data_IF_149433744525
#
_entry.id   IF_149433744525
#
_cell.length_a   1.000
_cell.length_b   1.000
_cell.length_c   1.000
_cell.angle_alpha   90.00
_cell.angle_beta   90.00
_cell.angle_gamma   90.00
#
_symmetry.space_group_name_H-M   'P 1'
#
loop_
_entity.id
_entity.type
_entity.pdbx_description
1 polymer ?
#
# COMPACT_ATOMS: atom_id res chain seq x y z
N UNK A 1 70.04 80.52 -6.75
CA UNK A 1 69.63 79.56 -7.82
C UNK A 1 69.27 78.46 -6.82
N UNK A 2 68.00 78.54 -6.02
CA UNK A 2 68.05 77.46 -5.23
C UNK A 2 66.61 76.28 -5.58
N UNK A 3 66.77 75.53 -5.61
CA UNK A 3 65.89 74.29 -6.20
C UNK A 3 65.18 73.86 -5.02
N UNK A 4 64.16 73.70 -4.91
CA UNK A 4 63.45 73.33 -4.05
C UNK A 4 62.80 72.09 -4.31
N UNK A 5 63.00 70.94 -3.92
CA UNK A 5 62.44 69.46 -4.10
C UNK A 5 61.58 69.03 -3.15
N UNK A 6 60.01 69.05 -3.58
CA UNK A 6 58.79 68.88 -2.83
C UNK A 6 58.49 67.15 -3.03
N UNK A 7 58.84 66.60 -2.31
CA UNK A 7 58.50 65.32 -2.24
C UNK A 7 56.97 65.15 -1.91
N UNK A 8 56.46 64.52 -3.00
CA UNK A 8 54.66 64.34 -2.73
C UNK A 8 54.78 62.64 -2.26
N UNK A 9 54.48 62.69 -0.93
CA UNK A 9 54.33 61.02 -0.56
C UNK A 9 52.87 60.75 -0.56
N UNK A 10 53.01 59.34 -1.40
CA UNK A 10 51.23 58.86 -1.70
C UNK A 10 51.10 57.78 -0.43
N UNK A 11 50.01 57.71 -0.08
CA UNK A 11 49.68 57.44 0.85
C UNK A 11 48.40 56.10 0.08
N UNK A 12 48.98 54.50 0.26
CA UNK A 12 48.38 53.42 -0.13
C UNK A 12 47.22 53.54 0.22
N UNK A 13 46.18 53.39 0.19
CA UNK A 13 44.81 53.49 1.44
C UNK A 13 44.97 51.90 0.59
N UNK A 14 45.40 50.60 1.45
CA UNK A 14 44.27 48.97 1.14
C UNK A 14 43.59 48.97 1.46
N UNK A 15 42.28 48.84 0.67
CA UNK A 15 40.86 48.45 1.24
C UNK A 15 40.80 47.18 1.45
N UNK A 16 40.48 46.37 2.43
CA UNK A 16 40.68 45.00 2.88
C UNK A 16 39.59 44.22 1.90
N UNK A 17 39.53 43.96 1.07
CA UNK A 17 38.55 42.97 0.66
C UNK A 17 38.01 41.74 1.30
N UNK A 18 37.07 42.12 2.24
CA UNK A 18 36.56 41.10 3.05
C UNK A 18 35.58 40.44 2.40
N UNK A 19 36.67 39.01 1.94
CA UNK A 19 35.38 38.29 1.08
C UNK A 19 34.61 37.46 2.41
N UNK A 20 33.38 38.09 2.46
CA UNK A 20 32.22 36.82 3.08
C UNK A 20 32.35 35.58 1.99
N UNK A 21 32.83 34.38 2.96
CA UNK A 21 32.57 33.33 2.85
C UNK A 21 31.13 33.03 2.77
N UNK A 22 30.34 32.79 2.28
CA UNK A 22 28.62 32.52 2.32
C UNK A 22 29.30 31.12 2.53
N UNK A 23 29.48 29.89 3.76
CA UNK A 23 29.45 28.94 3.71
C UNK A 23 27.83 28.46 3.49
N UNK A 24 27.81 27.91 1.80
CA UNK A 24 26.72 27.15 0.95
C UNK A 24 27.01 25.78 2.47
N UNK A 25 25.88 25.54 3.09
CA UNK A 25 25.76 24.95 3.96
C UNK A 25 25.45 23.60 2.85
N UNK A 26 26.38 22.81 3.24
CA UNK A 26 25.77 21.49 2.01
C UNK A 26 24.85 20.68 3.21
N UNK A 27 23.33 21.10 2.51
CA UNK A 27 22.39 20.36 2.95
C UNK A 27 22.29 19.02 1.91
N UNK A 28 23.73 18.11 2.59
CA UNK A 28 23.49 16.96 2.41
C UNK A 28 22.30 16.10 2.77
N UNK A 29 21.59 16.21 1.20
CA UNK A 29 20.05 14.67 1.77
C UNK A 29 20.04 13.80 1.94
N UNK A 30 19.68 13.86 3.18
CA UNK A 30 19.38 12.68 3.58
C UNK A 30 19.06 11.41 2.84
N UNK A 31 19.47 10.36 3.27
CA UNK A 31 19.10 9.08 1.96
C UNK A 31 18.60 8.29 2.62
N UNK A 32 18.08 7.40 1.86
CA UNK A 32 17.89 5.80 2.65
C UNK A 32 17.60 4.64 1.43
N UNK A 33 17.99 3.48 1.65
CA UNK A 33 18.17 2.41 0.24
C UNK A 33 16.69 1.36 0.80
N UNK A 34 16.34 1.12 -0.49
CA UNK A 34 15.72 -0.07 -0.32
C UNK A 34 16.34 -1.48 -0.15
N UNK A 35 15.68 -2.70 0.38
CA UNK A 35 14.29 -2.39 0.75
C UNK A 35 14.82 -2.18 2.18
N UNK A 36 13.28 -1.89 2.85
CA UNK A 36 12.88 -0.60 3.84
C UNK A 36 12.41 -1.68 5.41
N UNK A 37 12.42 -2.89 4.90
CA UNK A 37 11.78 -4.02 5.94
C UNK A 37 11.86 -5.25 5.15
N UNK A 38 11.86 -6.70 6.34
CA UNK A 38 11.29 -7.74 5.39
C UNK A 38 9.82 -8.06 5.96
N UNK A 39 9.14 -8.71 5.04
CA UNK A 39 7.97 -8.89 5.18
C UNK A 39 7.32 -8.78 3.83
N UNK A 40 6.10 -8.42 3.91
CA UNK A 40 5.08 -8.61 2.40
C UNK A 40 3.86 -7.86 2.61
N UNK A 41 2.99 -7.69 1.98
CA UNK A 41 1.89 -7.42 1.56
C UNK A 41 2.00 -5.72 2.63
N UNK A 42 2.11 -5.14 1.91
CA UNK A 42 2.83 -3.28 2.91
C UNK A 42 1.71 -2.71 3.17
N UNK A 43 0.81 -2.29 4.22
CA UNK A 43 -0.11 -1.41 4.51
C UNK A 43 0.62 -0.06 5.59
N UNK A 44 0.51 0.67 4.80
CA UNK A 44 0.70 2.29 5.48
C UNK A 44 -0.43 3.49 5.28
N UNK A 45 -0.84 3.99 6.23
CA UNK A 45 -1.62 4.80 6.23
C UNK A 45 -1.24 6.34 7.13
N UNK A 46 -0.67 7.45 6.57
CA UNK A 46 -1.11 9.14 7.02
C UNK A 46 -1.94 9.09 7.80
N UNK A 47 -2.25 9.64 9.03
CA UNK A 47 -3.09 10.16 10.12
C UNK A 47 -2.24 11.63 11.23
N UNK A 48 -2.66 12.46 10.43
CA UNK A 48 -1.79 14.18 10.67
C UNK A 48 -0.16 13.63 10.59
N UNK A 49 0.24 13.76 11.44
CA UNK A 49 1.75 13.58 11.46
C UNK A 49 2.37 12.23 11.65
N UNK A 50 1.35 11.28 11.83
CA UNK A 50 1.78 9.79 12.00
C UNK A 50 1.74 8.87 10.86
N UNK A 51 2.38 8.33 10.51
CA UNK A 51 2.53 7.01 9.74
C UNK A 51 2.34 5.66 10.78
N UNK A 52 1.12 4.80 10.06
CA UNK A 52 0.44 3.48 11.06
C UNK A 52 1.10 2.68 9.95
N UNK A 53 1.82 1.86 10.15
CA UNK A 53 2.31 0.27 9.32
C UNK A 53 1.70 -0.63 10.14
N UNK A 54 0.92 -1.35 8.74
CA UNK A 54 -0.12 -2.32 9.91
C UNK A 54 0.52 -3.91 9.00
N UNK A 55 0.77 -4.89 9.80
CA UNK A 55 1.54 -6.21 9.59
C UNK A 55 1.44 -7.27 10.13
N UNK A 56 1.25 -8.38 9.37
CA UNK A 56 1.26 -9.78 10.39
C UNK A 56 2.10 -10.11 10.75
N UNK A 57 2.58 -10.89 11.60
CA UNK A 57 3.71 -12.51 11.73
C UNK A 57 3.19 -12.91 13.18
N UNK A 58 3.08 -14.52 13.01
CA UNK A 58 2.86 -15.20 13.71
C UNK A 58 1.27 -15.42 14.24
N UNK A 59 0.69 -15.18 13.40
CA UNK A 59 -1.03 -15.26 13.47
C UNK A 59 -1.29 -13.80 13.93
N UNK A 60 -0.15 -12.80 14.44
CA UNK A 60 -0.82 -11.48 15.10
C UNK A 60 -0.98 -10.63 14.20
N UNK A 61 -1.48 -9.28 14.57
CA UNK A 61 -1.79 -7.96 13.63
C UNK A 61 -0.89 -7.25 14.48
N UNK A 62 0.14 -6.24 13.82
CA UNK A 62 0.79 -5.70 14.76
C UNK A 62 1.40 -4.14 14.24
N UNK A 63 0.97 -2.95 14.58
CA UNK A 63 0.96 -1.78 14.50
C UNK A 63 2.53 -0.94 14.19
N UNK A 64 3.05 -0.26 13.60
CA UNK A 64 3.60 0.97 14.04
C UNK A 64 3.58 1.99 13.86
N UNK A 65 3.72 2.83 14.94
CA UNK A 65 3.40 4.09 14.41
C UNK A 65 4.98 4.87 14.94
N UNK A 66 5.00 5.81 13.32
CA UNK A 66 6.16 6.74 13.64
C UNK A 66 5.66 7.81 12.52
N UNK A 67 6.89 8.39 13.10
CA UNK A 67 6.96 9.97 12.59
C UNK A 67 7.46 10.05 10.98
N UNK A 68 8.47 9.03 10.97
CA UNK A 68 9.00 8.73 9.61
C UNK A 68 8.08 7.46 8.83
N UNK A 69 8.47 7.76 7.24
CA UNK A 69 8.41 6.61 6.39
C UNK A 69 9.17 5.66 6.44
N UNK A 70 10.30 5.55 6.74
CA UNK A 70 11.61 5.05 6.76
C UNK A 70 11.68 3.85 7.31
N UNK A 71 11.03 4.16 8.61
CA UNK A 71 11.85 3.66 9.98
C UNK A 71 10.02 2.65 10.60
N UNK A 72 10.12 1.86 11.29
CA UNK A 72 9.24 1.60 12.28
C UNK A 72 9.43 2.64 13.92
N UNK A 73 8.33 2.87 13.91
CA UNK A 73 8.20 3.37 15.44
C UNK A 73 7.69 2.65 16.51
N UNK A 74 7.16 3.26 17.62
CA UNK A 74 6.67 2.19 18.73
C UNK A 74 5.62 1.18 17.99
N UNK A 75 5.73 0.18 18.39
CA UNK A 75 5.23 -1.69 17.95
C UNK A 75 4.12 -1.68 18.76
N UNK A 76 3.15 -1.77 18.43
CA UNK A 76 2.21 -2.61 19.36
C UNK A 76 1.22 -4.48 18.51
N UNK A 77 1.14 -4.99 19.27
CA UNK A 77 0.30 -5.76 18.97
C UNK A 77 -1.27 -5.91 19.06
N UNK A 78 -2.29 -5.29 17.82
CA UNK A 78 -3.24 -5.71 18.15
C UNK A 78 -4.35 -6.55 18.71
N UNK A 79 -3.97 -7.63 18.08
CA UNK A 79 -4.95 -8.61 18.15
C UNK A 79 -4.15 -10.39 18.26
N UNK A 80 -4.29 -11.27 18.18
CA UNK A 80 -3.63 -12.64 18.21
C UNK A 80 -4.21 -13.48 17.90
N UNK A 81 -4.43 -14.56 17.09
CA UNK A 81 -5.46 -15.43 16.23
C UNK A 81 -5.95 -16.38 17.64
N UNK A 82 -7.16 -16.49 17.72
CA UNK A 82 -7.51 -17.42 18.98
C UNK A 82 -7.19 -18.69 18.69
N UNK A 83 -6.90 -19.97 19.61
CA UNK A 83 -6.46 -21.27 19.49
C UNK A 83 -7.57 -21.73 18.92
N UNK A 84 -8.81 -21.50 18.75
CA UNK A 84 -9.91 -21.96 18.18
C UNK A 84 -10.50 -21.25 17.17
N UNK A 85 -12.06 -21.28 16.42
CA UNK A 85 -12.21 -20.75 15.92
C UNK A 85 -11.84 -20.55 14.25
N UNK A 86 -12.32 -19.82 12.95
CA UNK A 86 -12.90 -19.95 11.91
C UNK A 86 -11.43 -18.70 11.47
N UNK A 87 -10.35 -18.13 12.43
CA UNK A 87 -9.51 -17.52 11.87
C UNK A 87 -8.13 -17.78 13.00
N UNK A 88 -7.88 -18.85 13.29
CA UNK A 88 -7.22 -19.22 14.62
C UNK A 88 -5.78 -19.42 13.77
N UNK A 89 -5.69 -19.25 12.04
CA UNK A 89 -4.26 -19.48 11.51
C UNK A 89 -4.60 -18.80 10.60
N UNK A 90 -2.86 -18.54 9.87
CA UNK A 90 -2.80 -18.14 8.46
C UNK A 90 -3.81 -16.57 8.34
N UNK A 91 -3.31 -15.79 8.97
CA UNK A 91 -3.67 -14.41 9.43
C UNK A 91 -2.96 -13.45 8.33
N UNK A 92 -3.47 -13.07 7.15
CA UNK A 92 -2.64 -12.40 5.98
C UNK A 92 -2.92 -11.15 5.81
N UNK A 93 -2.45 -10.11 5.18
CA UNK A 93 -2.19 -8.48 4.67
C UNK A 93 -3.48 -8.02 5.15
N UNK A 94 -2.91 -7.90 6.21
CA UNK A 94 -3.91 -6.98 7.24
C UNK A 94 -4.18 -5.35 6.97
N UNK A 95 -5.31 -4.70 6.58
CA UNK A 95 -5.63 -3.22 6.06
C UNK A 95 -5.83 -2.53 7.24
N UNK A 96 -5.42 -1.13 8.11
CA UNK A 96 -6.08 -0.29 9.00
C UNK A 96 -6.66 0.61 7.79
N UNK A 97 -7.64 1.39 8.64
CA UNK A 97 -8.18 2.50 8.13
C UNK A 97 -9.27 3.17 9.15
N UNK A 98 -9.26 4.44 9.21
CA UNK A 98 -9.97 5.13 10.19
C UNK A 98 -11.42 5.42 9.29
N UNK A 99 -11.95 5.34 10.03
CA UNK A 99 -13.74 5.41 9.42
C UNK A 99 -14.32 5.58 10.50
N UNK A 100 -15.11 7.19 10.26
CA UNK A 100 -16.32 7.48 11.08
C UNK A 100 -15.64 7.47 12.87
N UNK A 101 -14.43 8.30 12.83
CA UNK A 101 -13.97 8.17 14.14
C UNK A 101 -13.36 6.83 15.07
N UNK A 102 -13.27 5.75 13.81
CA UNK A 102 -12.69 4.66 14.65
C UNK A 102 -11.85 4.34 13.53
N UNK A 103 -10.62 3.11 14.38
CA UNK A 103 -9.68 1.97 13.17
C UNK A 103 -10.44 1.16 13.26
N UNK A 104 -10.60 0.69 11.75
CA UNK A 104 -10.97 -0.92 11.47
C UNK A 104 -9.47 -1.69 11.07
N UNK A 105 -9.47 -3.07 11.65
CA UNK A 105 -8.25 -3.89 10.72
C UNK A 105 -9.11 -4.75 9.76
N UNK A 106 -8.93 -5.09 8.63
CA UNK A 106 -9.27 -5.72 7.65
C UNK A 106 -8.53 -6.56 7.36
N UNK A 107 -8.75 -8.31 7.67
CA UNK A 107 -7.85 -8.89 7.89
C UNK A 107 -7.96 -10.68 7.00
N UNK A 108 -7.02 -11.06 6.19
CA UNK A 108 -8.11 -12.30 5.52
C UNK A 108 -7.24 -13.59 7.35
N UNK A 109 -7.55 -14.48 7.29
CA UNK A 109 -7.80 -15.88 8.31
C UNK A 109 -8.54 -16.98 7.71
N UNK A 110 -7.76 -17.92 8.22
CA UNK A 110 -8.06 -19.18 8.03
C UNK A 110 -8.42 -20.64 9.36
N UNK A 111 -8.89 -21.44 9.30
CA UNK A 111 -8.71 -22.71 10.48
C UNK A 111 -7.07 -23.55 10.15
N UNK A 112 -6.40 -23.70 8.84
CA UNK A 112 -5.39 -24.04 9.00
C UNK A 112 -5.17 -23.93 7.19
N UNK A 113 -3.62 -24.35 6.92
CA UNK A 113 -3.42 -24.29 5.86
C UNK A 113 -1.72 -24.91 5.54
N UNK A 114 -1.18 -25.20 4.00
CA UNK A 114 -2.11 -26.07 3.37
C UNK A 114 -2.74 -26.59 3.27
N UNK A 115 -3.51 -26.79 2.74
CA UNK A 115 -4.06 -26.46 1.42
C UNK A 115 -5.18 -25.06 2.04
N UNK A 116 -5.03 -23.60 1.08
CA UNK A 116 -5.56 -22.58 1.87
C UNK A 116 -6.95 -22.38 1.32
N UNK A 117 -7.82 -23.22 1.90
CA UNK A 117 -9.47 -23.24 1.20
C UNK A 117 -10.13 -22.54 2.65
N UNK A 118 -10.01 -22.10 3.34
CA UNK A 118 -10.64 -21.88 4.70
C UNK A 118 -10.53 -20.55 4.66
N UNK A 119 -9.84 -19.77 3.81
CA UNK A 119 -9.88 -18.15 4.18
C UNK A 119 -11.26 -17.24 4.26
N UNK A 120 -11.18 -16.43 5.06
CA UNK A 120 -12.29 -15.65 5.03
C UNK A 120 -11.74 -14.38 5.62
N UNK A 121 -12.69 -13.27 5.17
CA UNK A 121 -11.89 -11.91 5.43
C UNK A 121 -12.81 -11.76 6.61
N UNK A 122 -11.74 -10.75 7.48
CA UNK A 122 -12.62 -10.73 9.32
C UNK A 122 -12.24 -8.75 9.25
N UNK A 123 -12.68 -8.42 10.45
CA UNK A 123 -12.79 -6.98 10.92
C UNK A 123 -12.47 -6.95 11.95
N UNK A 124 -11.32 -5.88 12.70
CA UNK A 124 -11.01 -5.80 14.21
C UNK A 124 -11.59 -4.26 13.95
N UNK A 125 -11.91 -3.63 15.20
CA UNK A 125 -12.59 -2.17 15.78
C UNK A 125 -11.81 -2.12 16.67
N UNK A 126 -10.98 -0.94 16.71
CA UNK A 126 -10.34 0.15 17.86
C UNK A 126 -11.60 0.45 18.67
N UNK A 127 -11.36 0.13 20.23
CA UNK A 127 -12.33 0.84 20.90
C UNK A 127 -12.61 2.35 20.94
N UNK A 128 -11.96 2.83 21.08
CA UNK A 128 -11.38 4.43 21.24
C UNK A 128 -10.49 4.94 19.71
N UNK A 129 -10.85 6.07 19.31
CA UNK A 129 -9.93 6.92 18.51
C UNK A 129 -8.64 6.80 18.65
N UNK A 130 -7.34 5.92 19.25
CA UNK A 130 -6.21 6.05 19.64
C UNK A 130 -5.97 5.09 18.76
N UNK A 131 -5.23 4.62 17.72
CA UNK A 131 -5.17 3.41 16.76
C UNK A 131 -4.08 2.98 17.93
N UNK A 132 -3.67 2.67 19.15
CA UNK A 132 -2.99 1.72 20.06
C UNK A 132 -4.03 1.63 20.87
N UNK A 133 -5.50 1.89 20.98
CA UNK A 133 -6.53 1.29 22.03
C UNK A 133 -6.32 -0.10 21.61
N UNK A 134 -6.95 -0.72 22.61
CA UNK A 134 -7.63 -2.13 22.19
C UNK A 134 -8.36 -2.26 21.07
N UNK A 135 -8.74 -3.03 20.94
CA UNK A 135 -9.58 -4.08 19.38
C UNK A 135 -10.63 -5.25 20.02
N UNK A 136 -11.54 -4.93 19.27
CA UNK A 136 -12.58 -6.04 19.42
C UNK A 136 -12.35 -6.85 17.74
N UNK A 137 -12.92 -8.26 18.49
CA UNK A 137 -13.15 -9.01 17.30
C UNK A 137 -14.74 -8.61 16.71
N UNK A 138 -15.56 -8.05 15.33
CA UNK A 138 -16.54 -7.72 14.83
C UNK A 138 -16.56 -9.23 14.06
N UNK A 139 -15.26 -10.38 14.64
CA UNK A 139 -15.58 -11.86 13.09
C UNK A 139 -15.58 -11.28 11.73
N UNK A 140 -16.37 -12.38 11.26
CA UNK A 140 -16.09 -12.67 9.87
C UNK A 140 -17.45 -11.35 8.77
N UNK A 141 -16.34 -11.14 8.37
CA UNK A 141 -17.47 -10.24 6.64
C UNK A 141 -17.43 -11.20 5.67
N UNK A 142 -19.32 -11.99 5.45
CA UNK A 142 -20.30 -12.43 4.59
C UNK A 142 -19.66 -11.69 2.94
N UNK A 143 -18.47 -12.54 2.60
CA UNK A 143 -18.36 -12.00 1.06
C UNK A 143 -18.99 -12.74 0.15
N UNK A 144 -20.17 -13.86 0.23
CA UNK A 144 -20.73 -14.39 -0.66
C UNK A 144 -21.99 -13.65 -1.60
N UNK A 145 -22.84 -14.47 -2.31
CA UNK A 145 -23.78 -14.10 -3.18
C UNK A 145 -24.75 -13.74 -2.17
N UNK A 146 -25.02 -14.03 -1.02
CA UNK A 146 -26.17 -13.64 -0.10
C UNK A 146 -25.24 -12.78 1.39
N UNK A 147 -25.37 -12.67 1.35
CA UNK A 147 -24.71 -11.58 2.91
C UNK A 147 -25.54 -12.25 4.17
N UNK A 148 -26.96 -12.52 3.55
CA UNK A 148 -27.64 -12.73 5.07
C UNK A 148 -27.81 -14.47 5.78
N UNK A 149 -27.08 -14.87 4.59
CA UNK A 149 -26.66 -16.68 4.69
C UNK A 149 -25.10 -16.75 4.78
N UNK A 150 -25.01 -16.93 5.89
CA UNK A 150 -23.33 -17.58 6.62
C UNK A 150 -22.71 -18.35 5.66
N UNK A 151 -23.53 -19.80 5.49
CA UNK A 151 -23.22 -20.83 4.78
C UNK A 151 -23.08 -20.47 3.05
N UNK A 152 -23.63 -19.62 2.61
CA UNK A 152 -23.12 -19.00 1.08
C UNK A 152 -21.34 -18.04 1.13
N UNK A 153 -21.12 -17.99 1.98
CA UNK A 153 -19.68 -17.30 2.38
C UNK A 153 -18.71 -18.20 1.61
N UNK A 154 -17.64 -17.09 0.74
CA UNK A 154 -17.19 -17.67 0.03
C UNK A 154 -15.53 -17.04 0.73
N UNK A 155 -14.45 -18.19 -0.01
CA UNK A 155 -12.93 -17.17 -0.02
C UNK A 155 -13.07 -16.31 -0.09
N UNK A 156 -12.33 -15.13 0.62
CA UNK A 156 -11.92 -13.88 0.59
C UNK A 156 -10.62 -13.48 1.17
N UNK A 157 -9.78 -12.71 0.26
CA UNK A 157 -8.43 -12.05 1.11
C UNK A 157 -8.25 -11.02 0.68
N UNK A 158 -7.39 -10.14 0.97
CA UNK A 158 -6.55 -9.03 0.61
C UNK A 158 -8.00 -7.81 0.48
N UNK A 159 -8.66 -7.72 1.58
CA UNK A 159 -9.98 -6.48 1.95
C UNK A 159 -9.63 -5.19 1.87
N UNK A 160 -9.45 -4.14 0.92
CA UNK A 160 -9.90 -2.97 0.97
C UNK A 160 -10.87 -2.51 1.08
N UNK A 161 -10.64 -0.69 1.58
CA UNK A 161 -12.11 0.37 1.62
C UNK A 161 -11.78 1.26 0.77
N UNK A 162 -13.23 1.36 0.15
CA UNK A 162 -13.66 2.67 -0.80
C UNK A 162 -14.44 3.52 -0.44
N UNK A 163 -14.34 4.69 0.38
CA UNK A 163 -15.20 5.95 0.45
C UNK A 163 -15.47 6.43 -0.92
N UNK A 164 -16.89 6.59 -1.28
CA UNK A 164 -17.16 7.31 -2.45
C UNK A 164 -18.39 7.95 -2.17
N UNK A 165 -18.52 9.35 -2.72
CA UNK A 165 -19.79 10.07 -2.63
C UNK A 165 -20.34 9.95 -0.97
N UNK A 166 -20.38 9.79 -0.24
CA UNK A 166 -20.25 9.28 1.29
C UNK A 166 -20.90 7.98 1.23
N UNK A 167 -20.81 6.78 0.52
CA UNK A 167 -21.18 5.34 0.91
C UNK A 167 -19.87 4.87 1.17
N UNK A 168 -20.09 3.68 1.62
CA UNK A 168 -18.70 2.93 1.49
C UNK A 168 -18.54 1.80 0.82
N UNK A 169 -17.75 0.96 0.33
CA UNK A 169 -17.15 -0.09 -0.22
C UNK A 169 -16.11 -0.32 0.43
N UNK A 170 -16.58 -2.17 0.02
CA UNK A 170 -15.32 -3.26 0.22
C UNK A 170 -14.81 -3.63 -1.48
N UNK A 171 -13.68 -4.11 -1.10
CA UNK A 171 -12.98 -4.85 -2.45
C UNK A 171 -12.16 -5.59 -1.87
N UNK A 172 -12.39 -7.11 -2.27
CA UNK A 172 -11.37 -7.68 -1.91
C UNK A 172 -11.07 -8.84 -3.54
N UNK A 173 -10.14 -9.60 -3.14
CA UNK A 173 -9.95 -11.64 -3.74
C UNK A 173 -10.56 -12.18 -3.03
N UNK A 174 -11.37 -12.96 -4.54
CA UNK A 174 -12.45 -14.46 -4.03
C UNK A 174 -12.12 -15.01 -5.00
N UNK A 175 -13.13 -15.99 -4.76
CA UNK A 175 -13.42 -17.07 -5.75
C UNK A 175 -14.72 -16.87 -5.61
N UNK A 176 -15.16 -17.72 -7.34
CA UNK A 176 -16.96 -17.46 -7.75
C UNK A 176 -17.61 -18.23 -6.65
N UNK A 177 -17.04 -19.56 -6.28
CA UNK A 177 -17.78 -20.22 -5.07
C UNK A 177 -16.75 -21.06 -4.32
N UNK A 178 -16.89 -21.25 -3.29
CA UNK A 178 -16.70 -22.26 -2.38
C UNK A 178 -15.56 -23.54 -3.10
N UNK A 179 -14.37 -23.85 -2.59
CA UNK A 179 -13.90 -24.77 -3.76
C UNK A 179 -13.20 -25.33 -2.46
N UNK A 180 -12.49 -27.14 -3.08
CA UNK A 180 -11.76 -27.65 -2.36
C UNK A 180 -9.93 -27.86 -2.56
N UNK A 181 -9.70 -26.87 -3.47
CA UNK A 181 -8.30 -26.83 -3.52
C UNK A 181 -8.16 -25.07 -3.66
N UNK A 182 -6.72 -24.68 -2.90
CA UNK A 182 -6.61 -23.32 -3.21
C UNK A 182 -5.74 -22.86 -4.68
N UNK A 183 -5.89 -24.22 -5.69
CA UNK A 183 -5.32 -23.68 -7.00
C UNK A 183 -6.88 -23.47 -8.01
N UNK A 184 -7.13 -22.61 -7.32
CA UNK A 184 -8.50 -21.68 -7.78
C UNK A 184 -8.24 -20.62 -8.39
N UNK A 185 -8.35 -19.92 -9.33
CA UNK A 185 -8.51 -18.59 -9.70
C UNK A 185 -9.25 -17.58 -9.06
N UNK A 186 -8.37 -16.61 -8.82
CA UNK A 186 -8.85 -15.35 -7.55
C UNK A 186 -9.20 -13.92 -8.92
N UNK A 187 -10.38 -13.41 -8.12
CA UNK A 187 -11.43 -12.14 -9.25
C UNK A 187 -11.24 -11.43 -8.36
N UNK A 188 -11.38 -9.95 -8.65
CA UNK A 188 -11.65 -9.06 -7.58
C UNK A 188 -13.34 -8.69 -7.80
N UNK A 189 -13.85 -8.83 -5.87
CA UNK A 189 -15.16 -8.26 -6.03
C UNK A 189 -15.23 -6.89 -5.30
N UNK A 190 -16.25 -6.53 -5.56
CA UNK A 190 -17.00 -5.19 -4.67
C UNK A 190 -18.08 -5.36 -4.09
N UNK A 191 -18.42 -4.86 -3.24
CA UNK A 191 -19.73 -4.69 -2.85
C UNK A 191 -20.08 -3.39 -2.04
N UNK A 192 -20.95 -2.15 -1.62
CA UNK A 192 -21.84 -1.69 -0.50
C UNK A 192 -21.31 -2.19 0.78
N UNK A 193 -20.82 -1.53 1.29
CA UNK A 193 -21.11 -1.68 3.03
C UNK A 193 -22.17 -0.48 3.56
N UNK A 194 -22.81 -1.53 4.81
CA UNK A 194 -23.79 -0.67 5.35
C UNK A 194 -22.99 0.26 6.41
N UNK A 195 -22.36 -0.31 7.64
CA UNK A 195 -21.24 -0.25 7.82
C UNK A 195 -19.88 -1.01 7.92
N UNK A 196 -19.14 -0.52 8.96
CA UNK A 196 -17.53 -0.55 8.20
C UNK A 196 -17.54 -2.60 8.60
N UNK A 197 -18.08 -3.07 8.97
CA UNK A 197 -17.99 -4.63 9.37
C UNK A 197 -19.83 -5.38 8.67
N UNK A 198 -20.34 -4.84 7.82
CA UNK A 198 -21.67 -5.26 7.63
C UNK A 198 -21.96 -5.23 6.01
N UNK A 199 -21.61 -6.02 5.16
CA UNK A 199 -22.38 -5.94 3.94
C UNK A 199 -23.64 -5.65 3.57
N UNK A 200 -23.65 -4.58 2.64
CA UNK A 200 -25.24 -4.24 2.51
C UNK A 200 -25.77 -5.04 1.52
N UNK A 201 -25.19 -5.72 0.54
CA UNK A 201 -25.62 -6.29 -0.42
C UNK A 201 -24.47 -7.85 -1.19
N UNK A 202 -25.23 -7.96 -1.83
CA UNK A 202 -24.04 -8.97 -2.62
C UNK A 202 -23.23 -8.77 -3.11
N UNK A 203 -21.99 -9.35 -3.48
CA UNK A 203 -21.16 -8.83 -4.09
C UNK A 203 -20.87 -8.77 -5.61
N UNK A 204 -20.41 -8.04 -6.19
CA UNK A 204 -20.72 -7.90 -7.90
C UNK A 204 -18.82 -8.42 -7.86
N UNK A 205 -18.81 -8.86 -9.14
CA UNK A 205 -17.45 -9.21 -9.69
C UNK A 205 -16.91 -8.03 -10.36
N UNK A 206 -16.28 -7.22 -10.41
CA UNK A 206 -15.38 -6.44 -10.80
C UNK A 206 -14.18 -6.54 -11.71
N UNK A 207 -13.41 -7.52 -11.53
CA UNK A 207 -12.10 -7.85 -12.90
C UNK A 207 -11.95 -9.72 -12.79
N UNK A 208 -11.86 -10.09 -13.47
CA UNK A 208 -11.30 -11.46 -13.74
C UNK A 208 -9.56 -11.29 -14.22
N UNK A 209 -8.60 -12.11 -14.17
CA UNK A 209 -7.32 -11.91 -14.90
C UNK A 209 -7.73 -12.99 -16.29
N UNK A 210 -7.88 -12.37 -17.11
CA UNK A 210 -8.23 -12.83 -18.70
C UNK A 210 -7.27 -12.28 -19.71
N UNK A 211 -6.28 -10.92 -19.50
CA UNK A 211 -5.54 -10.13 -20.02
C UNK A 211 -4.13 -11.02 -19.83
N UNK A 212 -3.86 -11.10 -21.39
CA UNK A 212 -2.56 -11.51 -21.57
C UNK A 212 -1.32 -11.54 -20.39
N UNK A 213 -1.28 -10.56 -19.99
CA UNK A 213 -0.12 -9.60 -18.89
C UNK A 213 -0.59 -10.69 -17.96
N UNK A 214 -1.85 -10.77 -16.84
CA UNK A 214 -2.18 -11.10 -16.25
C UNK A 214 -2.23 -13.13 -16.30
N UNK A 215 -2.52 -13.65 -17.16
CA UNK A 215 -2.34 -14.78 -17.30
C UNK A 215 -0.82 -15.50 -17.18
N UNK A 216 -1.19 -16.90 -17.81
CA UNK A 216 0.02 -17.66 -18.40
C UNK A 216 1.22 -18.52 -16.77
N UNK A 217 0.36 -17.82 -15.73
CA UNK A 217 0.98 -18.79 -14.32
C UNK A 217 0.21 -20.27 -13.82
N UNK A 218 0.62 -20.81 -12.74
CA UNK A 218 -0.42 -21.96 -12.72
C UNK A 218 -1.66 -21.87 -12.03
N UNK A 219 -1.97 -19.98 -11.34
CA UNK A 219 -3.06 -19.97 -11.06
C UNK A 219 -3.79 -19.36 -11.54
N UNK A 220 -3.50 -17.99 -12.08
CA UNK A 220 -4.27 -16.76 -12.85
C UNK A 220 -5.11 -15.85 -11.36
N UNK A 221 -4.24 -14.81 -10.81
CA UNK A 221 -5.11 -14.01 -9.78
C UNK A 221 -5.16 -12.96 -10.17
N UNK A 222 -6.36 -12.10 -9.20
CA UNK A 222 -6.22 -10.57 -9.02
C UNK A 222 -6.34 -10.50 -7.56
N UNK A 223 -5.41 -9.85 -7.10
CA UNK A 223 -5.76 -9.84 -5.87
C UNK A 223 -4.83 -8.23 -5.43
N UNK A 224 -4.20 -8.36 -3.74
CA UNK A 224 -4.17 -6.93 -3.32
C UNK A 224 -4.32 -5.77 -3.60
N UNK A 225 -5.76 -5.47 -3.76
CA UNK A 225 -6.70 -4.26 -4.53
C UNK A 225 -6.14 -3.17 -3.03
N UNK A 226 -5.99 -2.13 -4.24
CA UNK A 226 -5.68 -0.84 -3.73
C UNK A 226 -6.14 0.39 -3.65
N UNK A 227 -6.78 1.16 -2.91
CA UNK A 227 -7.23 2.52 -3.61
C UNK A 227 -6.65 3.55 -3.89
N UNK A 228 -5.92 4.20 -4.82
CA UNK A 228 -5.52 5.71 -5.26
C UNK A 228 -6.52 6.49 -5.89
N UNK A 229 -6.33 7.67 -5.25
CA UNK A 229 -6.89 8.90 -5.61
C UNK A 229 -6.21 9.61 -5.90
N UNK A 230 -6.76 10.45 -7.42
CA UNK A 230 -6.05 11.72 -7.81
C UNK A 230 -7.57 12.56 -8.28
N UNK A 231 -7.66 13.59 -7.30
CA UNK A 231 -8.83 14.55 -7.24
C UNK A 231 -9.97 14.02 -7.54
N UNK A 232 -10.60 13.83 -8.92
CA UNK A 232 -12.19 12.84 -9.31
C UNK A 232 -11.66 11.59 -9.76
N UNK A 233 -10.36 11.57 -9.72
CA UNK A 233 -10.03 10.27 -10.36
C UNK A 233 -10.01 9.04 -8.88
N UNK A 234 -10.70 7.98 -9.73
CA UNK A 234 -10.10 6.86 -8.52
C UNK A 234 -9.85 5.97 -9.17
N UNK A 235 -8.62 4.97 -8.69
CA UNK A 235 -8.01 3.82 -9.19
C UNK A 235 -7.83 2.74 -7.87
N UNK A 236 -8.42 1.31 -8.83
CA UNK A 236 -8.19 0.56 -7.80
C UNK A 236 -7.02 -0.15 -8.53
N UNK A 237 -5.75 0.00 -7.81
CA UNK A 237 -4.70 -0.71 -8.21
C UNK A 237 -4.56 -2.41 -7.40
N UNK A 238 -4.45 -3.22 -8.57
CA UNK A 238 -4.30 -4.55 -8.23
C UNK A 238 -3.42 -5.56 -8.38
N UNK A 239 -3.12 -6.55 -7.94
CA UNK A 239 -1.88 -7.31 -8.23
C UNK A 239 -2.33 -8.71 -8.78
N UNK A 240 -1.76 -9.07 -9.94
CA UNK A 240 -1.92 -10.29 -10.85
C UNK A 240 -0.57 -11.17 -10.91
N UNK A 241 -0.44 -12.24 -11.60
CA UNK A 241 -0.02 -13.48 -11.52
C UNK A 241 0.15 -14.10 -10.18
N UNK A 242 0.92 -14.83 -9.70
CA UNK A 242 1.18 -15.06 -8.71
C UNK A 242 2.28 -14.97 -7.28
N UNK A 243 2.18 -14.60 -6.33
CA UNK A 243 3.13 -13.56 -5.74
C UNK A 243 4.39 -14.46 -5.06
N UNK A 244 4.30 -15.57 -5.07
CA UNK A 244 5.83 -16.17 -5.08
C UNK A 244 6.47 -16.60 -6.54
N UNK A 245 6.04 -16.24 -7.65
CA UNK A 245 6.68 -15.96 -8.58
C UNK A 245 7.29 -14.85 -9.41
N UNK A 246 8.22 -14.67 -10.26
CA UNK A 246 9.20 -13.17 -10.55
C UNK A 246 8.17 -12.48 -11.33
N UNK A 247 6.95 -13.19 -12.17
CA UNK A 247 6.07 -12.33 -13.20
C UNK A 247 4.97 -11.73 -11.77
N UNK A 248 5.18 -11.37 -10.74
CA UNK A 248 3.96 -10.49 -10.28
C UNK A 248 4.26 -9.35 -10.16
N UNK A 249 2.96 -8.96 -10.80
CA UNK A 249 2.79 -6.83 -11.31
C UNK A 249 1.65 -6.71 -10.81
N UNK A 250 1.48 -5.22 -11.02
CA UNK A 250 0.49 -4.46 -10.68
C UNK A 250 -0.30 -4.13 -12.20
N UNK A 251 -1.78 -4.61 -12.03
CA UNK A 251 -2.91 -4.02 -13.05
C UNK A 251 -3.37 -2.59 -12.36
N UNK A 252 -4.61 -2.02 -13.33
CA UNK A 252 -5.23 -0.76 -12.59
C UNK A 252 -6.88 -1.09 -13.27
N UNK A 253 -7.40 -0.91 -12.41
CA UNK A 253 -8.43 -0.32 -12.81
C UNK A 253 -9.26 1.09 -12.60
N UNK A 254 -9.56 1.87 -13.28
CA UNK A 254 -10.35 3.42 -13.20
C UNK A 254 -11.66 3.79 -13.49
N UNK A 255 -12.24 4.23 -12.77
CA UNK A 255 -13.59 4.60 -13.16
C UNK A 255 -13.21 6.01 -13.87
N UNK A 256 -13.91 4.92 -14.90
CA UNK A 256 -14.59 6.21 -16.20
C UNK A 256 -15.03 7.04 -15.63
N UNK A 257 -16.26 6.92 -15.17
CA UNK A 257 -17.40 7.87 -14.86
C UNK A 257 -17.60 7.99 -13.31
N UNK A 258 -17.12 9.42 -12.49
CA UNK A 258 -16.29 9.30 -10.98
C UNK A 258 -18.20 9.71 -10.41
N UNK A 259 -19.05 9.95 -11.50
CA UNK A 259 -20.61 9.82 -10.92
C UNK A 259 -21.24 8.83 -11.45
N UNK A 260 -20.70 7.39 -11.82
CA UNK A 260 -21.37 6.35 -12.43
C UNK A 260 -21.50 5.70 -11.01
N UNK A 261 -22.27 4.32 -11.14
CA UNK A 261 -22.23 3.25 -10.41
C UNK A 261 -20.91 2.19 -10.19
N UNK A 262 -20.53 2.24 -8.88
CA UNK A 262 -19.37 1.56 -8.76
C UNK A 262 -19.55 -0.01 -8.75
N UNK A 263 -20.59 -0.41 -9.10
CA UNK A 263 -20.87 -1.71 -8.86
C UNK A 263 -21.40 -2.31 -9.86
N UNK A 264 -20.96 -1.30 -11.35
CA UNK A 264 -21.44 -1.96 -12.67
C UNK A 264 -19.37 -1.63 -13.01
N UNK A 265 -19.65 -2.85 -13.53
CA UNK A 265 -17.76 -3.30 -13.91
C UNK A 265 -17.76 -2.36 -15.05
N UNK A 266 -19.10 -2.35 -15.72
CA UNK A 266 -18.36 -1.45 -17.21
C UNK A 266 -18.28 -0.14 -16.94
N UNK A 267 -18.30 0.44 -15.82
CA UNK A 267 -17.63 1.88 -15.38
C UNK A 267 -16.36 1.70 -14.85
N UNK A 268 -15.41 0.79 -14.76
CA UNK A 268 -14.22 0.15 -14.83
C UNK A 268 -13.42 0.28 -16.17
N UNK A 269 -12.37 0.71 -16.50
CA UNK A 269 -11.71 0.61 -17.86
C UNK A 269 -10.38 0.11 -16.85
N UNK A 270 -10.21 -1.41 -17.58
CA UNK A 270 -8.59 -2.02 -16.80
C UNK A 270 -7.73 -1.50 -17.89
N UNK A 271 -6.36 -1.54 -17.37
CA UNK A 271 -5.14 -1.01 -17.85
C UNK A 271 -4.32 -1.86 -17.06
N UNK A 272 -3.02 -2.61 -18.13
CA UNK A 272 -1.76 -3.09 -17.47
C UNK A 272 -0.55 -3.29 -18.14
N UNK A 273 0.30 -3.72 -17.79
CA UNK A 273 0.72 -3.56 -16.64
C UNK A 273 1.21 -2.25 -15.93
N UNK A 274 0.71 -1.64 -15.05
CA UNK A 274 1.39 -0.28 -14.67
C UNK A 274 2.58 -0.55 -13.64
N UNK A 275 3.02 -1.27 -12.83
CA UNK A 275 3.98 -1.58 -12.49
C UNK A 275 4.64 -2.84 -12.16
N UNK A 276 5.58 -3.25 -12.64
CA UNK A 276 6.03 -4.58 -12.72
C UNK A 276 7.66 -5.16 -12.57
N UNK A 277 8.40 -6.02 -11.76
CA UNK A 277 9.54 -6.23 -12.27
C UNK A 277 10.43 -5.69 -12.90
N UNK A 278 11.96 -5.75 -13.02
CA UNK A 278 12.55 -5.53 -14.08
C UNK A 278 13.90 -6.42 -14.12
N UNK A 279 15.52 -6.76 -14.17
CA UNK A 279 16.36 -7.68 -14.45
C UNK A 279 16.73 -7.76 -12.68
N UNK A 280 16.85 -6.31 -12.22
CA UNK A 280 17.19 -6.35 -10.50
C UNK A 280 15.95 -6.20 -9.90
N UNK A 281 15.00 -6.39 -9.98
CA UNK A 281 13.85 -6.25 -8.71
C UNK A 281 12.84 -6.79 -9.26
N UNK A 282 12.25 -8.07 -8.55
CA UNK A 282 11.56 -9.07 -8.85
C UNK A 282 10.48 -9.25 -8.35
N UNK A 283 9.01 -9.59 -9.13
CA UNK A 283 7.87 -10.36 -8.24
C UNK A 283 7.53 -8.67 -7.75
N UNK A 284 7.19 -7.78 -8.16
CA UNK A 284 7.01 -6.32 -7.24
C UNK A 284 4.89 -6.83 -7.13
N UNK A 285 4.89 -5.94 -6.15
CA UNK A 285 2.63 -6.22 -5.95
C UNK A 285 2.76 -5.88 -4.81
N UNK A 286 1.29 -6.04 -4.49
CA UNK A 286 0.84 -5.34 -3.11
C UNK A 286 1.41 -4.41 -2.74
N UNK A 287 0.59 -3.72 -3.00
CA UNK A 287 1.09 -2.01 -2.52
C UNK A 287 0.34 -1.36 -1.75
N UNK A 288 0.59 -0.34 -0.85
CA UNK A 288 -0.37 0.83 -0.58
C UNK A 288 0.09 2.49 -1.11
N UNK A 289 -0.18 3.60 -0.48
CA UNK A 289 -0.26 4.69 -1.51
C UNK A 289 0.02 5.39 -0.12
N UNK A 290 0.81 6.66 0.47
CA UNK A 290 1.12 7.65 1.40
C UNK A 290 1.34 8.76 0.72
N UNK A 291 1.03 9.77 1.28
CA UNK A 291 2.30 11.30 1.24
C UNK A 291 3.17 11.37 1.98
N UNK A 292 4.53 11.97 1.67
CA UNK A 292 5.45 12.37 1.98
C UNK A 292 4.84 13.32 3.64
N UNK A 293 5.76 13.46 4.98
CA UNK A 293 5.75 14.09 5.65
C UNK A 293 4.95 15.89 5.42
N UNK A 294 5.16 16.34 4.56
CA UNK A 294 4.61 17.50 3.34
C UNK A 294 3.67 17.61 2.82
N UNK A 295 3.08 16.41 2.26
CA UNK A 295 2.22 16.27 1.54
C UNK A 295 2.91 16.66 0.02
N UNK A 296 4.32 17.08 -0.15
CA UNK A 296 4.37 17.26 -1.82
C UNK A 296 4.76 16.40 -2.35
N UNK A 297 4.43 15.41 -2.08
CA UNK A 297 5.31 13.67 -2.54
C UNK A 297 3.95 12.66 -2.66
N UNK A 298 4.56 12.14 -3.50
CA UNK A 298 3.06 10.74 -3.76
C UNK A 298 3.75 9.44 -3.76
N UNK A 299 3.86 8.53 -2.36
CA UNK A 299 4.74 7.42 -2.42
C UNK A 299 4.22 6.00 -2.74
N UNK A 300 4.67 4.98 -3.24
CA UNK A 300 4.16 3.88 -3.60
C UNK A 300 4.98 2.79 -2.32
N UNK A 301 4.59 1.83 -1.86
CA UNK A 301 4.95 1.19 -1.04
C UNK A 301 4.50 -0.09 -1.34
N UNK A 302 5.29 -1.50 -1.50
CA UNK A 302 5.27 -2.56 -2.29
C UNK A 302 6.29 -3.58 -1.67
N UNK A 303 6.12 -5.08 -1.71
CA UNK A 303 6.69 -6.05 -1.05
C UNK A 303 7.12 -6.21 -2.99
N UNK A 304 8.53 -7.20 -2.85
CA UNK A 304 9.47 -7.39 -4.13
C UNK A 304 9.41 -8.92 -3.29
N UNK A 305 10.29 -9.77 -4.42
CA UNK A 305 10.54 -10.98 -4.20
C UNK A 305 12.53 -10.90 -3.53
N UNK A 306 12.88 -11.62 -2.54
CA UNK A 306 14.21 -11.37 -2.03
C UNK A 306 15.30 -12.46 -3.61
N UNK A 307 14.50 -13.05 -4.06
CA UNK A 307 15.15 -13.85 -5.08
C UNK A 307 13.97 -14.36 -6.37
N UNK A 308 15.30 -15.02 -7.55
CA UNK A 308 14.16 -15.25 -8.54
C UNK A 308 13.65 -17.18 -8.50
N UNK A 309 13.98 -17.52 -7.19
CA UNK A 309 13.69 -19.12 -6.81
C UNK A 309 11.89 -18.34 -6.75
N UNK A 310 11.27 -19.64 -7.27
CA UNK A 310 9.43 -19.61 -6.63
C UNK A 310 9.72 -19.79 -5.16
N UNK A 311 8.97 -19.35 -4.26
CA UNK A 311 8.72 -18.99 -2.83
C UNK A 311 8.51 -17.71 -2.54
N UNK A 312 8.35 -17.55 -1.07
CA UNK A 312 7.29 -16.66 -0.30
C UNK A 312 8.37 -15.56 0.16
N UNK A 313 9.53 -15.57 0.21
CA UNK A 313 10.91 -14.51 0.60
C UNK A 313 10.64 -13.11 -0.12
N UNK A 314 9.60 -12.38 0.77
CA UNK A 314 9.59 -10.88 0.28
C UNK A 314 10.39 -9.72 1.12
N UNK A 315 10.59 -8.84 0.68
CA UNK A 315 10.74 -7.89 0.78
C UNK A 315 10.31 -6.62 0.69
N UNK A 316 9.94 -5.12 2.25
CA UNK A 316 9.09 -4.03 1.83
C UNK A 316 10.36 -3.16 1.15
N UNK A 317 9.82 -2.29 0.13
CA UNK A 317 10.01 -1.45 -0.71
C UNK A 317 9.42 -0.21 -0.98
N UNK A 318 10.06 1.02 -1.01
CA UNK A 318 8.88 2.28 -1.14
C UNK A 318 9.75 3.16 -2.24
N UNK A 319 9.34 4.00 -2.79
CA UNK A 319 9.66 5.09 -3.69
C UNK A 319 8.81 5.97 -4.48
N UNK A 320 8.75 7.45 -4.33
CA UNK A 320 8.13 8.11 -5.38
C UNK A 320 7.15 7.75 -6.40
N UNK A 321 6.64 8.38 -6.58
CA UNK A 321 6.18 8.24 -7.68
C UNK A 321 5.44 9.60 -8.57
N UNK A 322 4.89 10.06 -9.91
CA UNK A 322 4.35 10.52 -10.72
C UNK A 322 3.38 10.92 -11.31
N UNK A 323 2.05 11.69 -11.34
CA UNK A 323 0.60 11.62 -12.39
C UNK A 323 1.45 12.28 -13.13
N UNK A 324 0.23 11.36 -14.46
CA UNK A 324 0.90 11.83 -15.50
C UNK A 324 -0.52 12.69 -16.33
N UNK A 325 -0.11 13.76 -17.36
CA UNK A 325 -0.85 14.81 -17.93
C UNK A 325 -2.48 14.46 -17.73
N UNK A 326 -2.69 13.09 -18.11
CA UNK A 326 -4.23 12.40 -18.35
C UNK A 326 -4.57 12.22 -16.69
N UNK A 327 -3.56 12.68 -15.14
CA UNK A 327 -4.37 11.87 -14.33
C UNK A 327 -4.00 10.98 -13.54
N UNK A 328 -3.38 9.78 -14.32
CA UNK A 328 -3.28 8.63 -14.15
C UNK A 328 -1.78 8.37 -13.16
N UNK A 329 -1.64 7.33 -12.69
CA UNK A 329 -0.03 7.35 -11.95
C UNK A 329 1.01 6.89 -12.86
N UNK A 330 2.12 7.33 -12.69
CA UNK A 330 3.80 6.78 -13.36
C UNK A 330 4.08 6.22 -12.46
N UNK A 331 4.40 5.06 -11.74
CA UNK A 331 5.08 4.59 -10.71
C UNK A 331 6.49 4.42 -11.33
N UNK A 332 7.26 4.54 -12.53
CA UNK A 332 8.40 4.73 -13.26
C UNK A 332 8.36 2.80 -13.10
N UNK A 333 10.18 2.93 -12.21
CA UNK A 333 10.36 1.32 -12.68
C UNK A 333 11.26 1.19 -10.82
N UNK A 334 11.15 0.04 -10.53
CA UNK A 334 11.27 -0.36 -9.15
C UNK A 334 12.73 -0.07 -9.18
N UNK A 335 13.25 0.34 -7.89
CA UNK A 335 14.20 0.47 -7.57
C UNK A 335 15.38 -0.19 -6.78
N UNK A 336 16.40 -0.59 -7.47
CA UNK A 336 16.93 -1.49 -7.12
C UNK A 336 17.75 -1.39 -5.66
N UNK A 337 17.89 -2.86 -4.91
CA UNK A 337 18.61 -2.80 -3.44
C UNK A 337 20.07 -2.13 -3.56
N UNK A 338 20.13 -1.35 -2.61
CA UNK A 338 21.09 -0.69 -2.00
C UNK A 338 21.26 1.14 -2.81
N UNK A 339 20.43 1.29 -3.83
CA UNK A 339 20.39 2.15 -4.60
C UNK A 339 20.15 3.21 -3.68
N UNK A 340 20.63 4.39 -3.60
CA UNK A 340 20.30 5.74 -2.35
C UNK A 340 19.36 6.75 -3.16
N UNK A 341 18.42 6.70 -2.46
CA UNK A 341 16.85 7.44 -2.84
C UNK A 341 17.20 8.70 -1.91
N UNK A 342 17.00 10.00 -2.13
CA UNK A 342 16.48 10.75 -0.81
C UNK A 342 14.88 10.37 0.21
N UNK A 343 15.39 10.80 1.24
CA UNK A 343 14.04 10.66 2.04
C UNK A 343 13.26 11.22 1.93
N UNK A 344 12.04 10.90 2.39
CA UNK A 344 10.80 11.19 1.51
C UNK A 344 10.25 13.13 2.12
N UNK A 345 10.32 13.71 1.53
CA UNK A 345 9.81 15.61 1.55
C UNK A 345 9.58 15.75 2.96
N UNK A 346 9.98 16.53 3.99
CA UNK A 346 9.93 16.85 5.30
C UNK A 346 10.06 15.70 6.08
N UNK A 347 10.58 14.34 6.01
CA UNK A 347 11.47 13.59 6.86
C UNK A 347 12.48 14.06 7.14
N UNK A 348 12.69 13.97 8.70
CA UNK A 348 13.81 14.63 9.09
C UNK A 348 15.15 13.98 9.72
#
# INVERSE_FOLDING_TARGET
MKILIVTILTIFSFAGCSKNKTTAGDNLKKTFANPVWDGADPWMVKQGDDYIYCFSANNSIILSKSKKMTKHGELKNIWTAPATGWNRACVWAPEIHFIKNRWYVYYAAGESGPPFIHQRAGVLRSKTVDVFSDYEDMGVLYTGDNPADATSNVWAIDMTMLEHKGKLYAIWSGWIKQETTDATPQHLYISEMENPYTMKGKRVKLSSPVESWETGGPLNLNEGAQILKNGNHVFVIYSCRESWLVEYRQGMLQLINPDGDLLNPANWKKTGPVFQGNSQVHGVGHCSFVKSPDNTEDWIIYHSKKSTAPGWERDVRMQPFQWKADGTPDFGQPIPAGQKLNLPSGEL
#
